data_IF_225032413661
#
_entry.id   IF_225032413661
#
_cell.length_a   1.000
_cell.length_b   1.000
_cell.length_c   1.000
_cell.angle_alpha   90.00
_cell.angle_beta   90.00
_cell.angle_gamma   90.00
#
_symmetry.space_group_name_H-M   'P 1'
#
loop_
_entity.id
_entity.type
_entity.pdbx_description
1 polymer ?
#
# COMPACT_ATOMS: atom_id res chain seq x y z
N UNK A 1 -4.56 -1.87 -17.95
CA UNK A 1 -5.39 -1.36 -16.81
C UNK A 1 -5.58 0.51 -16.82
N UNK A 2 -4.38 1.15 -16.50
CA UNK A 2 -4.97 2.44 -16.07
C UNK A 2 -5.92 2.88 -17.48
N UNK A 3 -5.80 2.64 -18.83
CA UNK A 3 -6.34 3.29 -20.15
C UNK A 3 -7.67 2.52 -20.11
N UNK A 4 -8.02 1.47 -19.56
CA UNK A 4 -9.32 0.92 -19.52
C UNK A 4 -10.22 1.35 -18.83
N UNK A 5 -9.40 1.92 -17.42
CA UNK A 5 -10.23 2.58 -16.33
C UNK A 5 -10.57 1.51 -15.85
N UNK A 6 -9.73 0.34 -15.17
CA UNK A 6 -9.43 -0.58 -14.26
C UNK A 6 -9.13 -0.53 -13.09
N UNK A 7 -9.88 0.42 -12.17
CA UNK A 7 -9.76 0.62 -10.79
C UNK A 7 -10.13 -0.02 -10.05
N UNK A 8 -9.06 -0.38 -8.64
CA UNK A 8 -9.72 -1.15 -7.73
C UNK A 8 -9.23 -0.31 -6.53
N UNK A 9 -10.13 -0.69 -5.01
CA UNK A 9 -10.00 -0.20 -3.70
C UNK A 9 -9.15 -1.53 -3.02
N UNK A 10 -8.00 -1.21 -2.32
CA UNK A 10 -7.54 -2.50 -1.68
C UNK A 10 -8.01 -2.24 -0.59
N UNK A 11 -8.38 -2.46 0.46
CA UNK A 11 -9.18 -2.38 2.09
C UNK A 11 -7.71 -2.44 2.96
N UNK A 12 -6.84 -1.80 3.69
CA UNK A 12 -6.12 -2.10 4.55
C UNK A 12 -6.40 -1.55 5.95
N UNK A 13 -5.62 -2.65 6.90
CA UNK A 13 -5.77 -1.66 8.49
C UNK A 13 -3.94 -1.09 8.50
N UNK A 14 -3.08 -1.90 7.67
CA UNK A 14 -1.73 -1.20 8.25
C UNK A 14 -1.08 -1.07 6.80
N UNK A 15 -0.39 0.03 7.27
CA UNK A 15 0.92 -0.85 5.64
C UNK A 15 1.95 -0.40 6.41
N UNK A 16 3.56 -1.10 5.43
CA UNK A 16 4.56 -1.65 6.35
C UNK A 16 5.75 -0.72 5.23
N UNK A 17 6.10 0.16 5.75
CA UNK A 17 7.57 0.96 5.21
C UNK A 17 8.72 0.90 6.14
N UNK A 18 9.56 0.78 5.09
CA UNK A 18 10.72 0.66 5.74
C UNK A 18 11.91 1.93 6.40
N UNK A 19 12.02 2.63 7.31
CA UNK A 19 12.76 3.94 7.15
C UNK A 19 14.49 3.26 8.00
N UNK A 20 15.34 3.63 7.17
CA UNK A 20 16.78 3.99 7.18
C UNK A 20 17.64 4.63 8.07
N UNK A 21 17.65 3.64 9.64
CA UNK A 21 18.98 4.72 10.66
C UNK A 21 20.25 4.19 10.85
N UNK A 22 21.05 5.05 10.47
CA UNK A 22 21.97 4.64 10.56
C UNK A 22 23.06 3.45 9.46
N UNK A 23 22.20 3.40 8.68
CA UNK A 23 22.46 2.50 7.23
C UNK A 23 21.78 1.33 7.52
N UNK A 24 20.83 1.32 8.48
CA UNK A 24 19.81 0.26 8.57
C UNK A 24 18.78 -0.05 8.46
N UNK A 25 18.20 -0.48 7.78
CA UNK A 25 16.23 -0.73 7.60
C UNK A 25 15.56 -0.87 8.86
N UNK A 26 14.93 -0.44 9.16
CA UNK A 26 13.38 -0.17 10.30
C UNK A 26 12.54 -0.23 9.77
N UNK A 27 11.73 -1.84 10.15
CA UNK A 27 10.04 -1.75 9.23
C UNK A 27 9.20 -1.25 10.30
N UNK A 28 8.73 -0.27 9.86
CA UNK A 28 7.17 0.62 10.48
C UNK A 28 6.01 0.09 9.98
N UNK A 29 5.19 0.24 11.11
CA UNK A 29 3.63 -0.08 10.62
C UNK A 29 3.11 1.43 10.25
N UNK A 30 2.51 1.66 9.59
CA UNK A 30 1.50 2.75 9.35
C UNK A 30 -0.33 2.72 9.33
N UNK A 31 -0.46 3.24 10.28
CA UNK A 31 -2.13 3.28 10.53
C UNK A 31 -2.86 5.03 10.60
N UNK A 32 -4.21 4.94 10.14
CA UNK A 32 -4.87 5.93 10.89
C UNK A 32 -4.69 6.35 12.44
N UNK A 33 -4.46 7.64 13.08
CA UNK A 33 -4.61 8.03 13.97
C UNK A 33 -5.81 7.49 14.65
N UNK A 34 -7.03 6.89 14.43
CA UNK A 34 -8.42 6.72 14.39
C UNK A 34 -8.18 4.95 15.10
N UNK A 35 -7.38 4.71 14.65
CA UNK A 35 -7.20 2.71 14.28
C UNK A 35 -8.28 2.52 12.82
N UNK A 36 -9.11 2.81 12.63
CA UNK A 36 -9.77 2.90 11.37
C UNK A 36 -9.21 2.04 10.14
N UNK A 37 -9.55 1.20 9.48
CA UNK A 37 -9.46 1.04 8.15
C UNK A 37 -9.27 1.58 6.75
N UNK A 38 -8.37 1.85 6.23
CA UNK A 38 -8.71 2.88 5.19
C UNK A 38 -8.11 2.15 3.61
N UNK A 39 -8.58 2.94 2.24
CA UNK A 39 -8.48 2.30 1.17
C UNK A 39 -7.41 2.70 0.76
N UNK A 40 -6.84 1.57 -0.58
CA UNK A 40 -5.73 2.52 -1.29
C UNK A 40 -6.23 2.61 -2.59
N UNK A 41 -5.60 3.32 -3.48
CA UNK A 41 -5.98 3.01 -4.70
C UNK A 41 -5.36 2.43 -5.66
N UNK A 42 -5.74 1.55 -6.21
CA UNK A 42 -5.51 0.18 -6.98
C UNK A 42 -5.60 -0.04 -8.40
N UNK A 43 -5.21 -0.86 -9.52
CA UNK A 43 -5.81 -0.87 -10.74
C UNK A 43 -5.89 -2.35 -10.89
N UNK A 44 -6.55 -2.99 -11.21
CA UNK A 44 -6.42 -4.45 -11.78
C UNK A 44 -6.43 -5.07 -13.04
N UNK A 45 -6.01 -6.35 -13.03
CA UNK A 45 -5.98 -7.27 -14.61
C UNK A 45 -6.51 -8.20 -14.38
N UNK A 46 -7.32 -8.59 -15.54
CA UNK A 46 -7.54 -10.19 -15.81
C UNK A 46 -7.39 -10.96 -16.75
N UNK A 47 -6.16 -11.82 -16.89
CA UNK A 47 -5.62 -12.41 -18.36
C UNK A 47 -5.78 -13.75 -18.29
N UNK A 48 -6.18 -14.26 -19.14
CA UNK A 48 -6.16 -15.70 -19.48
C UNK A 48 -4.92 -16.06 -19.98
N UNK A 49 -4.52 -17.29 -18.92
CA UNK A 49 -3.20 -17.93 -19.62
C UNK A 49 -3.20 -19.44 -19.72
N UNK A 50 -3.58 -19.64 -20.60
CA UNK A 50 -3.69 -21.33 -21.47
C UNK A 50 -5.23 -21.55 -21.38
N UNK A 51 -6.21 -21.97 -20.25
CA UNK A 51 -7.19 -21.83 -19.80
C UNK A 51 -7.51 -21.45 -18.25
N UNK A 52 -6.51 -20.95 -17.54
CA UNK A 52 -6.75 -20.04 -16.76
C UNK A 52 -6.93 -18.73 -16.75
N UNK A 53 -7.81 -18.56 -16.00
CA UNK A 53 -7.80 -16.90 -15.44
C UNK A 53 -6.93 -16.34 -14.53
N UNK A 54 -6.00 -15.68 -14.61
CA UNK A 54 -5.38 -14.91 -13.69
C UNK A 54 -5.80 -13.15 -13.74
N UNK A 55 -6.25 -13.20 -12.34
CA UNK A 55 -6.97 -12.02 -11.57
C UNK A 55 -5.16 -11.40 -10.61
N UNK A 56 -4.77 -10.07 -11.12
CA UNK A 56 -4.00 -9.21 -10.49
C UNK A 56 -4.18 -7.86 -10.27
N UNK A 57 -3.64 -7.41 -8.96
CA UNK A 57 -3.99 -6.15 -8.50
C UNK A 57 -2.42 -5.22 -8.18
N UNK A 58 -2.53 -4.02 -8.01
CA UNK A 58 -1.39 -3.32 -8.14
C UNK A 58 -1.90 -2.03 -7.12
N UNK A 59 -0.97 -1.85 -6.19
CA UNK A 59 -1.27 -0.50 -5.47
C UNK A 59 -0.64 0.78 -6.12
N UNK A 60 -1.38 2.06 -6.39
CA UNK A 60 -0.59 3.05 -7.30
C UNK A 60 0.05 3.87 -5.91
N UNK A 61 1.12 4.50 -6.58
CA UNK A 61 2.07 5.03 -5.60
C UNK A 61 2.45 6.42 -6.71
N UNK A 62 2.53 7.42 -5.75
CA UNK A 62 2.92 8.82 -6.31
C UNK A 62 3.96 9.25 -5.44
N UNK A 63 4.70 10.42 -6.69
CA UNK A 63 5.89 11.22 -5.52
C UNK A 63 5.63 11.39 -4.44
N UNK A 64 6.60 11.48 -3.36
CA UNK A 64 6.00 12.38 -2.35
C UNK A 64 7.89 12.69 -1.37
N UNK A 65 8.33 13.17 -2.27
CA UNK A 65 9.52 13.93 -1.85
C UNK A 65 9.10 15.00 -1.07
N UNK A 66 8.10 15.78 -1.23
CA UNK A 66 7.81 17.28 -0.26
C UNK A 66 6.98 16.77 0.67
N UNK A 67 6.63 15.49 0.94
CA UNK A 67 5.58 14.90 1.96
C UNK A 67 6.21 14.78 3.30
N UNK A 68 6.04 15.71 4.62
CA UNK A 68 6.92 15.55 5.47
C UNK A 68 6.76 14.28 6.03
N UNK A 69 5.43 13.39 6.51
CA UNK A 69 5.55 12.18 7.17
C UNK A 69 6.47 10.83 6.42
N UNK A 70 6.49 11.46 4.75
CA UNK A 70 6.78 10.24 3.84
C UNK A 70 8.22 10.19 3.76
N UNK A 71 8.52 11.87 4.13
CA UNK A 71 10.59 11.73 4.07
C UNK A 71 10.95 10.90 4.83
N UNK A 72 10.63 10.24 5.81
CA UNK A 72 11.32 9.41 6.65
C UNK A 72 11.54 7.74 6.28
N UNK A 73 10.63 7.65 5.07
CA UNK A 73 10.60 6.21 4.71
C UNK A 73 11.28 5.89 3.38
N UNK A 74 11.99 4.91 3.54
CA UNK A 74 12.57 4.51 2.00
C UNK A 74 14.46 4.66 2.22
N UNK A 75 15.37 4.21 1.51
CA UNK A 75 16.21 4.92 1.27
C UNK A 75 16.71 6.78 1.32
N UNK A 76 17.36 7.35 2.29
CA UNK A 76 17.85 8.27 1.58
C UNK A 76 18.05 9.16 0.38
N UNK A 77 18.72 8.31 -0.85
CA UNK A 77 18.99 8.60 -2.40
C UNK A 77 17.82 8.26 -2.74
N UNK A 78 16.65 7.61 -2.45
CA UNK A 78 15.91 7.21 -3.16
C UNK A 78 14.55 8.13 -3.64
N UNK A 79 14.27 8.17 -4.69
CA UNK A 79 12.54 9.19 -4.59
C UNK A 79 11.97 8.03 -3.29
N UNK A 80 11.11 9.53 -3.07
CA UNK A 80 10.22 9.18 -1.79
C UNK A 80 8.55 8.69 -1.93
N UNK A 81 8.05 7.77 -2.21
CA UNK A 81 6.72 7.53 -3.22
C UNK A 81 5.64 7.26 -1.53
N UNK A 82 4.61 7.51 -2.06
CA UNK A 82 3.19 7.47 -0.61
C UNK A 82 2.29 6.30 -1.68
N UNK A 83 1.79 5.61 -0.91
CA UNK A 83 0.24 5.26 -1.60
C UNK A 83 -0.93 6.44 -1.69
N UNK A 84 -1.84 6.22 -2.56
CA UNK A 84 -2.40 6.99 -2.62
C UNK A 84 -3.88 6.48 -2.07
N UNK A 85 -4.14 6.78 -1.07
CA UNK A 85 -5.54 6.54 0.11
C UNK A 85 -6.67 7.25 -0.61
N UNK A 86 -7.55 6.57 -0.97
CA UNK A 86 -9.07 7.18 -1.26
C UNK A 86 -10.13 7.21 -0.17
N UNK A 87 -10.64 8.58 0.29
CA UNK A 87 -11.47 8.81 1.19
C UNK A 87 -12.56 8.14 0.97
N UNK A 88 -13.33 8.09 2.04
CA UNK A 88 -15.27 7.30 2.45
C UNK A 88 -15.78 7.87 1.15
N UNK A 89 -15.91 9.20 0.80
CA UNK A 89 -16.83 9.86 -0.01
C UNK A 89 -16.36 10.09 -1.81
N UNK A 90 -14.76 9.50 -1.65
CA UNK A 90 -14.74 9.20 -3.09
C UNK A 90 -14.08 7.77 -3.31
N UNK A 91 -14.71 7.05 -2.77
CA UNK A 91 -14.43 5.24 -3.17
C UNK A 91 -15.20 5.01 -4.33
N UNK A 92 -16.81 5.36 -3.97
CA UNK A 92 -17.12 5.11 -5.88
C UNK A 92 -16.95 5.60 -6.85
N UNK A 93 -16.48 7.19 -6.55
CA UNK A 93 -16.11 7.95 -7.67
C UNK A 93 -14.98 7.20 -8.62
N UNK A 94 -13.70 6.41 -7.56
CA UNK A 94 -13.00 6.50 -7.89
C UNK A 94 -12.98 5.02 -8.62
N UNK A 95 -14.26 3.97 -8.18
CA UNK A 95 -14.26 2.76 -8.89
C UNK A 95 -15.25 2.64 -10.37
N UNK A 96 -15.96 4.08 -10.36
CA UNK A 96 -16.50 4.67 -11.35
C UNK A 96 -15.30 5.31 -12.96
N UNK A 97 -14.65 5.92 -12.17
CA UNK A 97 -13.87 7.11 -12.79
C UNK A 97 -13.22 6.74 -14.09
N UNK A 98 -13.34 7.65 -15.39
CA UNK A 98 -12.52 7.66 -16.71
C UNK A 98 -10.82 8.17 -15.81
N UNK A 99 -9.78 7.71 -16.47
CA UNK A 99 -8.59 7.33 -16.30
C UNK A 99 -8.05 9.61 -16.58
N UNK A 100 -8.62 9.90 -17.40
CA UNK A 100 -8.60 11.01 -17.74
C UNK A 100 -8.37 12.08 -15.89
N UNK A 101 -9.55 11.43 -15.27
CA UNK A 101 -10.03 12.04 -14.12
C UNK A 101 -9.73 11.77 -13.32
N UNK A 102 -9.12 10.73 -12.96
CA UNK A 102 -8.38 10.18 -12.00
C UNK A 102 -6.96 10.73 -11.64
N UNK A 103 -6.54 11.56 -12.11
CA UNK A 103 -4.81 11.90 -11.88
C UNK A 103 -5.21 13.20 -10.84
N UNK A 104 -6.29 13.39 -10.53
CA UNK A 104 -6.85 14.85 -9.14
C UNK A 104 -7.11 13.67 -7.98
N UNK A 105 -7.24 12.49 -8.35
CA UNK A 105 -7.14 11.51 -6.85
C UNK A 105 -5.69 10.82 -6.34
N UNK A 106 -4.71 11.31 -7.61
CA UNK A 106 -3.60 10.71 -7.08
C UNK A 106 -2.20 12.15 -6.56
N UNK A 107 -2.77 11.67 -4.77
CA UNK A 107 -2.20 12.79 -4.07
C UNK A 107 -1.51 11.78 -3.28
N UNK A 108 -0.42 12.29 -2.77
CA UNK A 108 0.27 11.30 -1.40
C UNK A 108 -0.79 11.20 -0.50
N UNK A 109 -0.75 10.46 0.49
CA UNK A 109 -1.88 10.53 1.99
C UNK A 109 -1.70 11.15 2.55
N UNK A 110 -2.82 11.44 3.10
CA UNK A 110 -3.61 12.79 3.92
C UNK A 110 -2.71 13.03 5.30
N UNK A 111 -2.96 14.07 6.11
CA UNK A 111 -2.77 14.03 7.78
C UNK A 111 -3.49 12.57 7.99
N UNK A 112 -3.37 12.77 9.59
CA UNK A 112 -3.91 11.78 10.60
C UNK A 112 -3.74 10.02 10.42
N UNK A 113 -1.97 9.88 9.82
CA UNK A 113 -1.39 8.78 10.25
C UNK A 113 -0.71 8.69 10.90
N UNK A 114 -0.33 7.62 11.75
CA UNK A 114 0.79 7.27 12.77
C UNK A 114 1.46 6.26 11.86
N UNK A 115 3.01 6.22 12.90
CA UNK A 115 4.06 5.38 12.52
C UNK A 115 4.39 4.90 13.46
N UNK A 116 5.08 3.02 13.45
CA UNK A 116 4.69 2.70 15.14
C UNK A 116 6.30 1.69 14.27
N UNK A 117 7.39 1.99 14.83
CA UNK A 117 8.52 0.64 15.10
C UNK A 117 8.20 -0.52 15.42
N UNK A 118 8.46 -1.46 14.57
CA UNK A 118 7.93 -3.17 14.86
C UNK A 118 8.73 -3.79 14.65
N UNK A 119 9.17 -4.68 15.67
CA UNK A 119 10.46 -5.25 15.89
C UNK A 119 10.64 -6.42 14.88
N UNK A 120 11.91 -7.37 14.86
CA UNK A 120 11.56 -8.36 13.69
C UNK A 120 11.00 -9.36 14.34
N UNK A 121 9.77 -10.07 13.91
CA UNK A 121 9.41 -11.50 14.42
C UNK A 121 10.34 -12.28 14.58
N UNK A 122 10.42 -12.71 16.09
CA UNK A 122 10.84 -13.77 16.71
C UNK A 122 11.31 -15.05 15.20
N UNK A 123 11.95 -15.74 14.73
CA UNK A 123 11.49 -16.90 14.08
C UNK A 123 10.92 -18.10 14.75
N UNK A 124 9.77 -18.35 14.04
CA UNK A 124 9.14 -19.87 14.76
C UNK A 124 10.54 -21.05 14.75
N UNK A 125 9.43 -21.39 15.87
CA UNK A 125 10.43 -22.86 15.90
C UNK A 125 9.83 -23.82 14.68
N UNK A 126 11.11 -24.64 14.27
CA UNK A 126 10.71 -25.13 12.72
C UNK A 126 9.73 -26.23 13.07
N UNK A 127 9.79 -26.99 14.41
CA UNK A 127 8.87 -27.81 14.67
C UNK A 127 7.12 -27.42 14.68
N UNK A 128 6.83 -26.18 15.10
CA UNK A 128 5.70 -25.79 15.61
C UNK A 128 5.24 -25.18 13.41
N UNK A 129 6.50 -24.41 12.62
CA UNK A 129 5.91 -24.26 11.16
C UNK A 129 5.82 -25.56 11.17
N UNK A 130 6.77 -26.90 10.83
CA UNK A 130 6.69 -27.84 10.70
C UNK A 130 4.90 -28.62 10.66
N UNK A 131 4.58 -28.46 11.85
CA UNK A 131 3.04 -28.60 12.23
C UNK A 131 2.01 -27.92 11.67
N UNK A 132 2.31 -26.83 11.53
CA UNK A 132 1.18 -25.93 10.61
C UNK A 132 1.23 -26.49 9.65
N UNK A 133 2.30 -26.93 8.32
CA UNK A 133 1.91 -27.52 7.77
C UNK A 133 1.52 -29.09 7.39
N UNK A 134 1.93 -29.52 7.92
CA UNK A 134 1.86 -31.34 7.98
C UNK A 134 0.52 -31.64 8.81
N UNK A 135 -0.37 -30.55 9.44
CA UNK A 135 -1.67 -30.91 10.49
C UNK A 135 -2.43 -30.63 9.28
#
# INVERSE_FOLDING_TARGET
AWYNNQFALIPVQTIYELNYINGKAHRYGIEREDGEPFTVAALYEIVKIGEQIVRSMTMLTTNADNHPFMLQFHKPEDEKRSIVVIEPEHRQDWLNMHHEDAFELLKPMGAGYVAEHLPKPKKPLKTAQMDVFNG
#
